data_IF_750904351527
#
_entry.id   IF_750904351527
#
_cell.length_a   1.000
_cell.length_b   1.000
_cell.length_c   1.000
_cell.angle_alpha   90.00
_cell.angle_beta   90.00
_cell.angle_gamma   90.00
#
_symmetry.space_group_name_H-M   'P 1'
#
loop_
_entity.id
_entity.type
_entity.pdbx_description
1 polymer ?
#
# COMPACT_ATOMS: atom_id res chain seq x y z
N UNK A 1 10.63 -10.46 -24.52
CA UNK A 1 9.92 -9.90 -23.24
C UNK A 1 11.15 -9.93 -22.03
N UNK A 2 11.40 -9.01 -21.40
CA UNK A 2 12.36 -9.98 -20.19
C UNK A 2 11.35 -10.45 -18.97
N UNK A 3 11.64 -11.62 -18.55
CA UNK A 3 11.19 -12.35 -17.29
C UNK A 3 11.53 -11.88 -16.46
N UNK A 4 11.98 -10.51 -16.00
CA UNK A 4 12.63 -9.55 -15.10
C UNK A 4 12.61 -7.79 -15.62
N UNK A 5 11.65 -7.61 -14.79
CA UNK A 5 11.38 -6.59 -15.16
C UNK A 5 11.32 -5.39 -13.86
N UNK A 6 11.76 -4.48 -13.84
CA UNK A 6 11.36 -3.06 -13.00
C UNK A 6 10.36 -2.25 -13.08
N UNK A 7 9.07 -2.29 -12.28
CA UNK A 7 8.05 -1.17 -12.93
C UNK A 7 8.10 0.13 -11.98
N UNK A 8 7.93 1.28 -12.87
CA UNK A 8 7.93 2.29 -12.24
C UNK A 8 6.66 3.05 -12.32
N UNK A 9 6.05 3.60 -12.05
CA UNK A 9 4.62 4.46 -12.60
C UNK A 9 4.72 6.14 -12.00
N UNK A 10 4.02 7.19 -12.47
CA UNK A 10 3.95 8.20 -11.59
C UNK A 10 2.26 8.21 -11.11
N UNK A 11 1.68 7.52 -11.31
CA UNK A 11 0.03 7.10 -10.97
C UNK A 11 0.48 6.14 -9.74
N UNK A 12 1.05 6.17 -8.94
CA UNK A 12 1.73 5.81 -7.36
C UNK A 12 2.36 6.64 -6.59
N UNK A 13 2.17 6.91 -5.46
CA UNK A 13 3.40 7.90 -4.64
C UNK A 13 4.88 7.50 -5.05
N UNK A 14 5.94 8.18 -5.21
CA UNK A 14 6.84 8.15 -5.31
C UNK A 14 7.42 7.07 -4.24
N UNK A 15 8.43 6.29 -4.16
CA UNK A 15 9.08 5.67 -3.47
C UNK A 15 10.33 6.73 -2.69
N UNK A 16 9.84 6.64 -1.05
CA UNK A 16 10.93 7.20 -0.37
C UNK A 16 12.26 6.79 -0.31
N UNK A 17 12.92 6.10 -0.93
CA UNK A 17 14.43 5.53 -1.71
C UNK A 17 14.43 4.95 -2.87
N UNK A 18 15.53 3.99 -3.39
CA UNK A 18 16.03 3.81 -4.42
C UNK A 18 15.24 2.50 -4.67
N UNK A 19 14.28 2.44 -5.43
CA UNK A 19 13.69 1.35 -5.29
C UNK A 19 12.47 1.30 -6.07
N UNK A 20 11.82 0.64 -7.27
CA UNK A 20 10.92 0.13 -7.95
C UNK A 20 9.23 0.46 -7.44
N UNK A 21 8.85 0.17 -8.03
CA UNK A 21 7.03 0.28 -7.45
C UNK A 21 6.67 -0.98 -7.43
N UNK A 22 7.42 -1.72 -8.53
CA UNK A 22 7.39 -3.16 -8.14
C UNK A 22 8.60 -4.33 -9.58
N UNK A 23 8.49 -5.33 -9.12
CA UNK A 23 9.35 -6.56 -9.80
C UNK A 23 9.16 -7.41 -10.66
N UNK A 24 8.79 -7.45 -11.73
CA UNK A 24 8.45 -8.92 -12.00
C UNK A 24 8.97 -9.98 -12.11
N UNK A 25 9.62 -11.21 -12.09
CA UNK A 25 10.13 -12.49 -12.12
C UNK A 25 9.57 -13.77 -12.67
N UNK A 26 9.34 -14.08 -13.59
CA UNK A 26 8.85 -15.17 -14.09
C UNK A 26 7.39 -14.21 -14.42
N UNK A 27 6.32 -15.38 -13.69
CA UNK A 27 5.08 -15.16 -13.45
C UNK A 27 4.99 -14.22 -12.23
N UNK A 28 5.71 -13.92 -11.45
CA UNK A 28 5.48 -13.40 -10.11
C UNK A 28 5.52 -12.06 -10.06
N UNK A 29 4.87 -11.00 -9.27
CA UNK A 29 4.84 -9.59 -9.36
C UNK A 29 5.41 -9.46 -7.96
N UNK A 30 6.72 -8.57 -7.35
CA UNK A 30 6.39 -8.18 -6.07
C UNK A 30 6.22 -6.76 -5.98
N UNK A 31 5.67 -6.17 -5.04
CA UNK A 31 5.70 -4.84 -5.02
C UNK A 31 6.22 -4.46 -3.94
N UNK A 32 7.46 -3.60 -4.22
CA UNK A 32 7.60 -2.88 -2.81
C UNK A 32 6.07 -2.51 -1.81
N UNK A 33 6.68 -2.10 -0.77
CA UNK A 33 5.79 -1.49 0.52
C UNK A 33 5.05 -0.39 0.06
N UNK A 34 3.54 -0.33 0.22
CA UNK A 34 2.42 0.34 -0.42
C UNK A 34 2.10 1.23 0.69
N UNK A 35 1.98 2.50 0.85
CA UNK A 35 1.18 3.48 1.72
C UNK A 35 0.28 3.96 0.84
N UNK A 36 -0.49 5.04 2.22
CA UNK A 36 -1.67 5.33 1.35
C UNK A 36 -1.17 6.99 1.05
N UNK A 37 -0.28 7.26 0.92
CA UNK A 37 0.11 8.96 0.62
C UNK A 37 -0.53 8.57 -1.16
N UNK A 38 -0.85 10.11 -1.42
CA UNK A 38 -1.40 10.10 -2.74
C UNK A 38 -0.50 10.21 -4.09
N UNK A 39 -0.70 9.82 -5.15
CA UNK A 39 -0.27 10.04 -6.59
C UNK A 39 0.64 11.20 -6.47
N UNK A 40 1.64 11.04 -7.16
CA UNK A 40 2.89 12.35 -7.09
C UNK A 40 3.07 12.96 -5.73
N UNK A 41 2.94 12.25 -4.57
CA UNK A 41 3.56 13.05 -3.36
C UNK A 41 4.65 12.36 -3.10
N UNK A 42 5.89 12.70 -3.01
CA UNK A 42 7.48 12.53 -2.31
C UNK A 42 7.38 12.43 -0.64
N UNK A 43 8.77 11.82 -0.29
CA UNK A 43 8.66 11.92 1.05
C UNK A 43 8.70 13.05 1.78
N UNK A 44 8.74 14.52 1.38
CA UNK A 44 9.18 15.87 1.93
C UNK A 44 7.43 16.33 1.61
N UNK A 45 6.97 16.02 0.64
CA UNK A 45 5.25 16.38 0.75
C UNK A 45 4.57 15.65 0.66
N UNK A 46 4.53 14.83 1.96
CA UNK A 46 3.52 13.84 1.90
C UNK A 46 2.24 13.89 2.55
N UNK A 47 1.04 13.92 1.16
CA UNK A 47 -0.38 14.02 1.42
C UNK A 47 -0.98 12.61 1.69
N UNK A 48 -1.71 12.34 2.94
CA UNK A 48 -2.34 11.61 2.98
C UNK A 48 -3.66 11.68 3.58
N UNK A 49 -4.77 10.70 2.42
CA UNK A 49 -5.80 11.14 2.96
C UNK A 49 -6.19 10.91 4.37
N UNK A 50 -7.36 12.10 4.84
CA UNK A 50 -7.73 12.31 6.01
C UNK A 50 -6.76 12.52 7.31
N UNK A 51 -5.55 12.75 7.07
CA UNK A 51 -4.57 13.12 7.99
C UNK A 51 -4.13 14.50 8.30
N UNK A 52 -4.27 14.86 9.60
CA UNK A 52 -4.25 16.58 9.89
C UNK A 52 -2.81 16.10 10.75
N UNK A 53 -2.27 17.29 10.89
CA UNK A 53 -0.48 17.27 11.22
C UNK A 53 -0.19 18.59 11.80
N UNK A 54 0.07 18.65 13.21
CA UNK A 54 0.76 19.84 13.70
C UNK A 54 2.24 20.55 13.07
N UNK A 55 2.13 21.82 13.38
CA UNK A 55 3.38 22.01 12.82
C UNK A 55 4.71 21.70 12.77
N UNK A 56 4.87 20.39 13.82
CA UNK A 56 6.05 19.82 14.00
C UNK A 56 5.63 18.74 13.78
N UNK A 57 4.96 17.77 12.69
CA UNK A 57 4.97 16.64 11.94
C UNK A 57 3.91 15.91 12.87
N UNK A 58 3.92 16.33 14.46
CA UNK A 58 2.83 15.41 14.99
C UNK A 58 1.16 15.51 14.85
N UNK A 59 0.73 14.03 14.93
CA UNK A 59 -0.91 13.78 14.29
C UNK A 59 -1.67 14.81 15.53
N UNK A 60 -2.41 15.17 14.43
CA UNK A 60 -3.45 16.33 15.09
C UNK A 60 -4.90 15.00 14.97
N UNK A 61 -5.19 14.98 14.23
CA UNK A 61 -6.25 13.75 13.75
C UNK A 61 -6.09 13.17 12.80
N UNK A 62 -6.21 11.66 12.20
CA UNK A 62 -6.44 11.17 11.26
C UNK A 62 -7.99 9.83 10.98
N UNK A 63 -7.69 9.86 9.59
CA UNK A 63 -8.97 8.90 9.41
C UNK A 63 -8.37 7.48 8.60
N UNK A 64 -8.56 6.67 9.90
CA UNK A 64 -7.64 5.35 9.20
C UNK A 64 -8.51 4.86 7.98
N UNK A 65 -9.89 4.70 8.19
CA UNK A 65 -10.47 3.97 6.85
C UNK A 65 -10.18 4.74 5.34
N UNK A 66 -10.17 6.19 5.31
CA UNK A 66 -9.37 7.01 4.51
C UNK A 66 -8.04 6.15 3.98
N UNK A 67 -7.23 6.34 4.84
CA UNK A 67 -5.94 5.36 4.83
C UNK A 67 -5.69 3.91 4.20
N UNK A 68 -7.01 3.28 4.67
CA UNK A 68 -7.31 1.78 3.54
C UNK A 68 -7.36 2.16 2.56
N UNK A 69 -8.34 3.04 2.08
CA UNK A 69 -8.64 3.26 0.93
C UNK A 69 -7.73 3.49 -0.04
N UNK A 70 -6.89 4.44 0.24
CA UNK A 70 -6.25 4.84 -0.20
C UNK A 70 -4.61 3.86 -0.57
N UNK A 71 -4.57 3.08 0.30
CA UNK A 71 -3.57 2.33 0.16
C UNK A 71 -4.19 0.99 -0.81
N UNK A 72 -5.43 0.57 -0.80
CA UNK A 72 -5.63 -0.47 -1.65
C UNK A 72 -5.86 0.23 -3.34
N UNK A 73 -6.27 1.37 -3.56
CA UNK A 73 -6.03 2.39 -4.78
C UNK A 73 -4.78 2.14 -5.09
N UNK A 74 -3.84 2.53 -4.28
CA UNK A 74 -2.36 2.78 -4.53
C UNK A 74 -2.12 1.15 -5.03
N UNK A 75 -2.43 -0.01 -4.84
CA UNK A 75 -1.78 -1.32 -4.64
C UNK A 75 -2.51 -1.62 -6.02
N UNK A 76 -3.86 -1.58 -6.29
CA UNK A 76 -4.44 -1.64 -7.43
C UNK A 76 -3.60 -0.99 -8.84
N UNK A 77 -3.37 0.63 -8.73
CA UNK A 77 -2.56 1.23 -9.86
C UNK A 77 -1.59 0.64 -10.00
N UNK A 78 -0.83 0.28 -9.11
CA UNK A 78 0.74 -0.51 -9.39
C UNK A 78 0.31 -2.18 -10.14
N UNK A 79 -0.69 -2.33 -9.85
CA UNK A 79 -1.03 -3.87 -10.15
C UNK A 79 -1.32 -3.41 -11.69
N UNK A 80 -2.62 -3.13 -12.24
CA UNK A 80 -2.51 -2.23 -13.68
C UNK A 80 -1.74 -2.29 -14.46
N UNK A 81 -0.91 -1.06 -13.67
CA UNK A 81 0.33 -0.50 -14.39
C UNK A 81 1.66 -1.55 -14.96
N UNK A 82 2.13 -2.59 -13.79
CA UNK A 82 2.76 -3.96 -14.12
C UNK A 82 2.19 -5.45 -15.15
N UNK A 83 0.87 -4.83 -15.33
CA UNK A 83 -0.14 -6.05 -16.38
C UNK A 83 -0.83 -6.71 -15.37
N UNK A 84 -0.96 -6.67 -14.14
CA UNK A 84 -1.97 -7.37 -13.30
C UNK A 84 -2.95 -7.06 -12.99
N UNK A 85 -3.64 -7.68 -12.04
CA UNK A 85 -4.89 -7.14 -11.38
C UNK A 85 -5.07 -7.43 -10.43
N UNK A 86 -6.04 -7.00 -9.41
CA UNK A 86 -6.37 -7.01 -8.17
C UNK A 86 -7.07 -8.57 -7.93
N UNK A 87 -7.13 -9.24 -8.99
CA UNK A 87 -7.45 -10.76 -8.73
C UNK A 87 -6.74 -11.61 -8.58
N UNK A 88 -5.13 -11.09 -9.00
CA UNK A 88 -4.15 -12.00 -8.88
C UNK A 88 -3.05 -11.49 -7.99
N UNK A 89 -3.59 -11.10 -6.67
CA UNK A 89 -3.19 -10.65 -5.95
C UNK A 89 -3.35 -12.30 -5.07
N UNK A 90 -2.05 -12.76 -4.69
CA UNK A 90 -1.96 -13.59 -3.79
C UNK A 90 -1.31 -14.17 -2.38
N UNK A 91 -0.57 -12.87 -1.94
CA UNK A 91 -0.34 -12.51 -0.90
C UNK A 91 0.24 -11.41 0.06
N UNK A 92 -0.60 -11.07 0.57
CA UNK A 92 -0.98 -9.61 1.75
C UNK A 92 -0.35 -9.56 2.67
N UNK A 93 0.86 -8.68 3.31
CA UNK A 93 1.48 -8.46 4.54
C UNK A 93 1.00 -7.11 4.67
N UNK A 94 0.47 -6.72 6.03
CA UNK A 94 -0.01 -5.92 6.26
C UNK A 94 0.59 -5.19 7.79
N UNK A 95 0.80 -3.91 7.77
CA UNK A 95 1.42 -3.38 8.94
C UNK A 95 1.37 -2.13 9.45
N UNK A 96 0.65 -2.45 10.56
CA UNK A 96 -0.55 -0.97 11.45
C UNK A 96 1.02 -0.69 12.20
N UNK A 97 0.33 0.13 12.77
CA UNK A 97 1.22 1.37 13.99
C UNK A 97 0.21 1.23 15.13
N UNK A 98 -0.77 0.64 14.95
CA UNK A 98 -1.50 0.95 16.23
C UNK A 98 -2.66 -0.20 16.09
N UNK A 99 -2.82 -1.51 16.53
CA UNK A 99 -3.38 -2.65 16.08
C UNK A 99 -4.52 -2.72 16.56
N UNK A 100 -5.11 -1.97 18.33
CA UNK A 100 -6.12 -1.90 19.30
C UNK A 100 -7.30 -0.94 18.50
N UNK A 101 -6.50 0.52 18.41
CA UNK A 101 -7.01 1.22 17.61
C UNK A 101 -7.77 0.83 16.28
N UNK A 102 -6.84 0.17 15.21
CA UNK A 102 -7.44 0.35 13.58
C UNK A 102 -7.69 -1.12 13.34
N UNK A 103 -7.60 -1.82 14.04
CA UNK A 103 -7.75 -3.94 13.40
C UNK A 103 -9.13 -3.64 12.83
N UNK A 104 -9.95 -3.48 13.69
CA UNK A 104 -11.43 -3.46 13.58
C UNK A 104 -11.70 -2.74 12.44
N UNK A 105 -11.59 -1.59 12.10
CA UNK A 105 -11.85 -0.73 10.89
C UNK A 105 -10.81 -1.67 9.93
N UNK A 106 -9.20 -1.87 9.84
CA UNK A 106 -8.82 -2.49 8.88
C UNK A 106 -10.21 -3.72 8.32
N UNK A 107 -9.78 -4.42 9.17
CA UNK A 107 -11.06 -5.78 8.93
C UNK A 107 -12.25 -5.53 8.01
N UNK A 108 -13.12 -4.58 8.50
CA UNK A 108 -14.26 -4.14 7.96
C UNK A 108 -14.11 -3.85 6.65
N UNK A 109 -13.10 -2.63 6.21
CA UNK A 109 -12.84 -2.14 4.72
C UNK A 109 -11.62 -3.04 3.65
N UNK A 110 -11.17 -4.16 4.09
CA UNK A 110 -10.02 -5.21 3.31
C UNK A 110 -11.64 -5.99 3.36
N UNK A 111 -12.28 -6.36 4.32
CA UNK A 111 -13.88 -7.53 3.74
C UNK A 111 -14.62 -7.01 2.41
N UNK A 112 -14.37 -5.63 2.29
CA UNK A 112 -15.42 -4.95 0.94
C UNK A 112 -14.70 -4.91 -0.36
N UNK A 113 -13.04 -4.62 -0.24
CA UNK A 113 -12.35 -5.21 -1.09
C UNK A 113 -11.96 -6.29 -1.91
N UNK A 114 -11.65 -7.27 -0.65
CA UNK A 114 -11.23 -8.49 -1.10
C UNK A 114 -12.36 -9.67 -0.96
N UNK A 115 -13.51 -9.42 -0.80
CA UNK A 115 -14.63 -10.28 -0.65
C UNK A 115 -14.46 -11.53 -1.90
N UNK A 116 -14.25 -11.24 -2.64
CA UNK A 116 -14.19 -11.81 -4.39
C UNK A 116 -12.67 -12.70 -4.53
N UNK A 117 -11.72 -12.04 -4.13
CA UNK A 117 -10.21 -12.30 -3.88
C UNK A 117 -9.93 -12.88 -2.43
N UNK A 118 -9.26 -13.81 -2.39
CA UNK A 118 -8.66 -14.39 -0.57
C UNK A 118 -7.76 -14.39 -0.69
N UNK A 119 -6.61 -13.74 -1.04
CA UNK A 119 -5.04 -13.27 -1.00
C UNK A 119 -5.06 -14.33 0.42
N UNK A 120 -3.94 -15.17 0.63
CA UNK A 120 -3.10 -15.19 2.13
C UNK A 120 -2.96 -13.53 2.99
N UNK A 121 -3.26 -13.79 4.14
CA UNK A 121 -2.83 -12.29 4.60
C UNK A 121 -1.88 -12.71 5.66
N UNK A 122 -0.81 -11.76 6.34
CA UNK A 122 -0.53 -11.36 7.53
C UNK A 122 -0.48 -10.33 7.56
N UNK A 123 -1.13 -9.50 9.56
CA UNK A 123 -1.22 -8.62 9.61
C UNK A 123 -0.33 -8.30 11.23
N UNK A 124 0.80 -7.54 11.18
CA UNK A 124 1.34 -6.94 12.48
C UNK A 124 1.58 -5.77 12.89
N UNK A 125 2.24 -5.67 14.31
CA UNK A 125 2.09 -4.15 14.12
C UNK A 125 3.48 -4.38 14.33
N UNK A 126 3.87 -2.54 14.32
CA UNK A 126 5.30 -2.37 14.33
C UNK A 126 5.60 -0.71 14.52
N UNK A 127 6.57 -0.34 15.07
CA UNK A 127 7.15 0.45 16.06
C UNK A 127 6.32 2.41 14.74
N UNK A 128 7.01 1.61 13.59
CA UNK A 128 6.62 3.22 13.02
C UNK A 128 7.08 2.60 11.46
N UNK A 129 6.49 3.66 10.45
CA UNK A 129 6.84 3.73 9.24
C UNK A 129 7.29 4.93 9.12
N UNK A 130 7.85 4.95 7.33
CA UNK A 130 8.90 5.74 6.99
C UNK A 130 8.43 7.42 6.91
N UNK A 131 7.54 7.52 6.65
CA UNK A 131 6.27 8.80 6.52
C UNK A 131 5.09 8.73 7.37
N UNK A 132 4.44 9.75 7.92
CA UNK A 132 3.43 9.20 9.46
C UNK A 132 2.11 9.17 8.68
N UNK A 133 2.29 7.30 8.46
CA UNK A 133 1.12 6.99 7.56
C UNK A 133 0.83 5.70 8.92
N UNK A 134 0.05 5.05 9.15
CA UNK A 134 -1.08 4.63 9.91
C UNK A 134 -1.30 2.68 9.24
N UNK A 135 -0.69 3.09 8.03
CA UNK A 135 -0.93 1.24 7.74
C UNK A 135 0.22 1.60 6.42
N UNK A 136 0.57 0.45 5.91
CA UNK A 136 1.41 -0.12 4.85
C UNK A 136 1.37 -1.49 4.43
N UNK A 137 1.25 -1.86 2.90
CA UNK A 137 0.98 -3.26 2.52
C UNK A 137 2.64 -3.85 1.77
N UNK A 138 2.56 -5.08 2.14
CA UNK A 138 3.39 -6.13 1.55
C UNK A 138 2.81 -6.43 0.35
N UNK A 139 2.70 -6.74 -0.82
CA UNK A 139 1.74 -7.57 -1.60
C UNK A 139 2.90 -8.16 -3.36
N UNK A 140 2.30 -9.47 -3.00
CA UNK A 140 2.62 -10.35 -4.40
C UNK A 140 1.37 -11.10 -4.85
N UNK A 141 1.62 -10.86 -6.51
CA UNK A 141 1.19 -11.16 -7.15
C UNK A 141 1.24 -11.94 -8.36
N UNK A 142 0.37 -12.38 -9.04
CA UNK A 142 0.69 -13.23 -10.25
C UNK A 142 0.58 -12.74 -11.46
N UNK A 143 1.23 -12.77 -12.78
CA UNK A 143 0.74 -12.23 -14.17
C UNK A 143 0.94 -13.37 -15.23
N UNK A 144 -0.03 -13.10 -15.61
CA UNK A 144 -0.43 -13.72 -16.69
C UNK A 144 -0.42 -13.19 -18.12
#
# INVERSE_FOLDING_TARGET
MSENERISTNKAPKPVGLYPHARKVGNLLFLSGVGPRTAGSDATDSVVPGLELDKNGNFISFDFEAQCKSVFDNVRVILEESGSSWDQLVDVTVFLVNMKRDFQIYNRVYAEYFKDNLPCRTTVEINSLPTPIAIELKCIATIE
#
